data_IF_136281654881
#
_entry.id   IF_136281654881
#
_cell.length_a   1.000
_cell.length_b   1.000
_cell.length_c   1.000
_cell.angle_alpha   90.00
_cell.angle_beta   90.00
_cell.angle_gamma   90.00
#
_symmetry.space_group_name_H-M   'P 1'
#
loop_
_entity.id
_entity.type
_entity.pdbx_description
1 polymer ?
#
# COMPACT_ATOMS: atom_id res chain seq x y z
N UNK A 1 27.87 -1.73 -20.41
CA UNK A 1 27.55 -1.63 -19.02
C UNK A 1 27.23 -0.30 -19.05
N UNK A 2 26.04 0.14 -19.40
CA UNK A 2 25.17 1.30 -19.05
C UNK A 2 24.19 1.56 -17.50
N UNK A 3 24.60 1.03 -17.02
CA UNK A 3 23.90 0.80 -15.71
C UNK A 3 23.52 2.70 -14.47
N UNK A 4 22.98 3.29 -15.22
CA UNK A 4 22.97 4.64 -14.61
C UNK A 4 22.00 5.09 -14.98
N UNK A 5 20.48 4.78 -15.03
CA UNK A 5 19.66 5.34 -15.27
C UNK A 5 18.22 4.82 -14.81
N UNK A 6 17.98 4.62 -13.67
CA UNK A 6 17.11 4.21 -12.89
C UNK A 6 17.37 5.19 -11.27
N UNK A 7 16.77 6.15 -11.24
CA UNK A 7 16.87 6.87 -10.46
C UNK A 7 15.79 6.72 -9.10
N UNK A 8 16.45 6.65 -7.85
CA UNK A 8 16.35 6.66 -6.90
C UNK A 8 14.71 7.29 -6.27
N UNK A 9 14.08 6.04 -6.63
CA UNK A 9 13.03 5.55 -5.69
C UNK A 9 13.46 4.70 -4.76
N UNK A 10 13.92 4.69 -3.42
CA UNK A 10 14.38 3.57 -2.59
C UNK A 10 12.99 2.65 -2.32
N UNK A 11 13.60 1.51 -3.18
CA UNK A 11 12.96 0.45 -2.73
C UNK A 11 12.35 -0.17 -1.87
N UNK A 12 10.87 0.15 -1.15
CA UNK A 12 10.62 0.51 0.07
C UNK A 12 10.31 -1.05 0.78
N UNK A 13 11.17 -1.14 1.66
CA UNK A 13 10.90 -2.89 2.35
C UNK A 13 9.34 -2.44 3.13
N UNK A 14 9.03 -3.43 2.80
CA UNK A 14 6.96 -2.97 3.49
C UNK A 14 7.21 -3.39 4.54
N UNK A 15 8.04 -4.47 4.54
CA UNK A 15 8.63 -5.47 6.31
C UNK A 15 9.49 -4.72 7.52
N UNK A 16 9.64 -3.66 6.93
CA UNK A 16 10.45 -2.26 7.46
C UNK A 16 9.35 -1.40 8.50
N UNK A 17 8.53 -1.12 7.55
CA UNK A 17 7.52 -0.49 7.97
C UNK A 17 6.43 -0.75 9.58
N UNK A 18 6.78 0.04 10.57
CA UNK A 18 5.55 -0.30 11.30
C UNK A 18 3.88 -0.41 10.77
N UNK A 19 3.40 -0.57 11.77
CA UNK A 19 2.09 -1.22 11.15
C UNK A 19 1.28 0.36 10.46
N UNK A 20 1.54 1.31 11.33
CA UNK A 20 0.79 2.66 10.64
C UNK A 20 1.26 3.32 9.63
N UNK A 21 2.30 2.71 9.43
CA UNK A 21 3.27 3.56 8.14
C UNK A 21 3.19 2.23 7.00
N UNK A 22 2.86 0.89 7.59
CA UNK A 22 2.63 -0.17 6.44
C UNK A 22 0.71 0.19 5.81
N UNK A 23 -0.29 0.62 6.93
CA UNK A 23 -1.35 1.18 6.63
C UNK A 23 -1.68 1.88 5.37
N UNK A 24 -0.16 3.36 5.68
CA UNK A 24 -0.07 4.31 4.78
C UNK A 24 0.03 3.77 3.47
N UNK A 25 1.28 3.18 3.36
CA UNK A 25 1.84 2.53 2.16
C UNK A 25 0.77 1.60 1.19
N UNK A 26 0.30 1.29 1.58
CA UNK A 26 -0.90 0.16 1.14
C UNK A 26 -1.65 1.12 0.83
N UNK A 27 -2.17 2.32 1.26
CA UNK A 27 -3.39 3.29 0.73
C UNK A 27 -2.68 3.98 -0.61
N UNK A 28 -1.44 4.54 -0.67
CA UNK A 28 -0.66 4.70 -1.94
C UNK A 28 -0.81 3.53 -3.03
N UNK A 29 0.07 2.40 -2.57
CA UNK A 29 0.01 1.24 -3.38
C UNK A 29 -1.28 0.75 -3.86
N UNK A 30 -2.50 1.29 -3.25
CA UNK A 30 -3.97 1.29 -3.76
C UNK A 30 -4.23 2.28 -4.62
N UNK A 31 -3.68 3.27 -4.64
CA UNK A 31 -3.77 4.41 -5.44
C UNK A 31 -3.30 4.50 -6.62
N UNK A 32 -2.34 3.54 -6.71
CA UNK A 32 -1.54 3.35 -7.98
C UNK A 32 -1.47 2.09 -8.51
N UNK A 33 -1.95 1.71 -7.94
CA UNK A 33 -2.28 0.40 -8.24
C UNK A 33 -1.80 -0.83 -8.60
N UNK A 34 -1.23 -0.84 -7.61
CA UNK A 34 0.13 -1.51 -7.46
C UNK A 34 -0.30 -3.10 -6.47
N UNK A 35 -0.34 -4.23 -7.61
CA UNK A 35 -0.87 -5.68 -6.71
C UNK A 35 -0.17 -6.41 -6.04
N UNK A 36 1.52 -6.53 -6.12
CA UNK A 36 1.85 -7.32 -5.75
C UNK A 36 2.26 -6.62 -4.10
N UNK A 37 2.52 -5.68 -4.27
CA UNK A 37 2.14 -5.20 -3.04
C UNK A 37 1.25 -4.80 -1.91
N UNK A 38 0.25 -4.86 -2.72
CA UNK A 38 -0.83 -5.30 -1.33
C UNK A 38 -0.81 -6.09 -1.04
N UNK A 39 -0.82 -7.54 -1.92
CA UNK A 39 -0.56 -8.82 -1.48
C UNK A 39 0.40 -8.95 0.12
N UNK A 40 1.37 -7.86 -0.23
CA UNK A 40 2.52 -8.36 0.72
C UNK A 40 2.20 -7.92 1.82
N UNK A 41 1.37 -6.80 1.44
CA UNK A 41 1.14 -5.77 2.96
C UNK A 41 0.41 -6.52 3.79
N UNK A 42 -1.03 -7.15 3.23
CA UNK A 42 -1.70 -8.14 3.66
C UNK A 42 -1.15 -8.97 4.52
N UNK A 43 -0.19 -9.85 3.76
CA UNK A 43 0.19 -11.24 5.03
C UNK A 43 1.12 -10.22 5.65
N UNK A 44 1.65 -9.69 5.62
CA UNK A 44 2.83 -8.87 6.57
C UNK A 44 1.83 -8.22 7.85
N UNK A 45 0.66 -8.20 7.61
CA UNK A 45 -0.17 -7.66 8.63
C UNK A 45 -0.66 -8.51 9.99
N UNK A 46 -1.43 -9.83 8.76
CA UNK A 46 -1.97 -10.54 9.21
C UNK A 46 -0.87 -11.90 10.11
N UNK A 47 0.52 -11.28 9.36
CA UNK A 47 1.94 -11.98 10.05
C UNK A 47 2.02 -11.54 11.50
N UNK A 48 1.33 -9.98 11.75
CA UNK A 48 1.47 -9.50 12.63
C UNK A 48 0.76 -9.22 14.02
N UNK A 49 -0.83 -10.19 13.71
CA UNK A 49 -1.86 -10.71 14.09
C UNK A 49 -2.89 -9.88 13.95
N UNK A 50 -2.80 -8.99 12.84
CA UNK A 50 -4.02 -8.23 12.85
C UNK A 50 -4.93 -9.58 11.80
N UNK A 51 -6.37 -9.16 12.79
CA UNK A 51 -7.29 -9.58 11.94
C UNK A 51 -7.98 -9.43 10.85
N UNK A 52 -8.34 -10.90 10.09
CA UNK A 52 -8.66 -10.44 9.00
C UNK A 52 -9.41 -8.83 9.00
N UNK A 53 -10.77 -8.95 9.86
CA UNK A 53 -11.54 -7.53 9.57
C UNK A 53 -10.77 -6.31 9.65
N UNK A 54 -9.95 -6.43 10.45
CA UNK A 54 -9.06 -4.87 10.32
C UNK A 54 -8.00 -4.42 9.38
N UNK A 55 -7.25 -5.64 8.47
CA UNK A 55 -7.18 -5.94 7.35
C UNK A 55 -7.72 -5.25 6.48
N UNK A 56 -9.06 -5.87 5.85
CA UNK A 56 -10.02 -5.92 5.20
C UNK A 56 -10.52 -4.24 5.80
N UNK A 57 -10.71 -3.88 6.93
CA UNK A 57 -11.30 -2.47 6.97
C UNK A 57 -10.80 -1.73 7.09
N UNK A 58 -9.42 -1.24 7.97
CA UNK A 58 -9.07 -0.07 7.91
C UNK A 58 -6.99 0.23 6.20
N UNK A 59 -7.05 -1.14 6.09
CA UNK A 59 -5.91 -1.17 5.23
C UNK A 59 -6.62 -0.87 3.76
N UNK A 60 -7.42 -1.75 3.10
CA UNK A 60 -7.81 -1.92 1.90
C UNK A 60 -9.28 -0.84 1.62
N UNK A 61 -10.02 -1.16 2.24
CA UNK A 61 -11.70 -0.32 2.47
C UNK A 61 -11.47 1.01 2.64
N UNK A 62 -10.43 1.53 3.28
CA UNK A 62 -10.14 3.11 3.83
C UNK A 62 -9.26 3.49 2.91
N UNK A 63 -8.38 2.64 2.29
CA UNK A 63 -7.78 3.23 0.71
C UNK A 63 -8.13 3.16 -0.21
N UNK A 64 -9.38 1.99 -0.65
CA UNK A 64 -10.19 2.37 -1.75
C UNK A 64 -11.18 3.22 -1.71
N UNK A 65 -11.71 3.71 -0.27
CA UNK A 65 -12.10 4.99 -0.39
C UNK A 65 -11.73 6.27 -0.87
N UNK A 66 -10.41 6.44 -0.52
CA UNK A 66 -9.81 7.38 -0.83
C UNK A 66 -9.71 8.09 -2.42
N UNK A 67 -9.73 6.76 -3.10
CA UNK A 67 -9.30 6.27 -4.85
C UNK A 67 -10.92 6.70 -5.33
N UNK A 68 -11.48 6.04 -4.52
CA UNK A 68 -13.21 6.57 -5.06
C UNK A 68 -13.48 7.83 -4.91
N UNK A 69 -13.13 8.38 -4.03
CA UNK A 69 -13.51 9.80 -3.87
C UNK A 69 -12.86 10.97 -4.99
N UNK A 70 -11.36 10.68 -4.92
CA UNK A 70 -10.75 11.70 -6.19
C UNK A 70 -11.36 10.81 -7.27
N UNK A 71 -11.71 9.77 -7.81
CA UNK A 71 -11.61 8.91 -8.94
C UNK A 71 -13.16 9.79 -9.49
N UNK A 72 -14.48 9.91 -8.51
CA UNK A 72 -15.43 10.77 -8.61
C UNK A 72 -15.09 12.02 -9.00
N UNK A 73 -14.43 12.58 -8.57
CA UNK A 73 -13.82 14.04 -8.43
C UNK A 73 -13.11 14.79 -9.48
N UNK A 74 -12.96 13.47 -10.57
CA UNK A 74 -12.31 13.83 -11.70
C UNK A 74 -10.27 14.09 -11.50
N UNK A 75 -9.77 13.92 -9.95
CA UNK A 75 -8.46 14.36 -9.67
C UNK A 75 -7.91 12.79 -9.96
N UNK A 76 -7.87 12.07 -10.23
CA UNK A 76 -7.46 10.53 -10.08
C UNK A 76 -6.77 10.05 -11.48
#
# INVERSE_FOLDING_TARGET
MSDLATSDEEEIILADLDDDELVQQMHDDLYDGLQDEIREGVNILLGRGWTPYDVLTKALVEGMTIVGVDFRDGIL
#
